data_IF_794214728102
#
_entry.id   IF_794214728102
#
_cell.length_a   1.000
_cell.length_b   1.000
_cell.length_c   1.000
_cell.angle_alpha   90.00
_cell.angle_beta   90.00
_cell.angle_gamma   90.00
#
_symmetry.space_group_name_H-M   'P 1'
#
loop_
_entity.id
_entity.type
_entity.pdbx_description
1 polymer ?
#
# COMPACT_ATOMS: atom_id res chain seq x y z
N UNK A 1 -12.01 -16.26 -14.25
CA UNK A 1 -13.07 -15.50 -14.88
C UNK A 1 -11.77 -13.99 -15.44
N UNK A 2 -12.32 -13.46 -16.59
CA UNK A 2 -11.26 -12.30 -16.78
C UNK A 2 -11.98 -11.61 -16.38
N UNK A 3 -11.24 -10.64 -15.28
CA UNK A 3 -11.78 -9.22 -14.73
C UNK A 3 -12.09 -8.50 -15.86
N UNK A 4 -12.94 -7.60 -15.92
CA UNK A 4 -13.59 -6.56 -16.34
C UNK A 4 -12.15 -5.23 -16.70
N UNK A 5 -12.24 -4.65 -17.79
CA UNK A 5 -11.08 -3.84 -18.30
C UNK A 5 -11.89 -2.68 -18.90
N UNK A 6 -11.50 -1.62 -18.76
CA UNK A 6 -11.42 -0.09 -19.50
C UNK A 6 -10.69 0.58 -19.83
N UNK A 7 -10.59 0.85 -20.93
CA UNK A 7 -9.52 1.72 -22.13
C UNK A 7 -9.48 3.49 -21.08
N UNK A 8 -8.14 3.82 -20.55
CA UNK A 8 -7.74 4.57 -20.19
C UNK A 8 -6.40 4.99 -20.80
N UNK A 9 -5.79 5.95 -21.39
CA UNK A 9 -4.98 6.47 -22.17
C UNK A 9 -4.19 5.67 -22.95
N UNK A 10 -5.55 4.42 -24.04
CA UNK A 10 -4.79 3.56 -24.56
C UNK A 10 -4.42 2.06 -23.94
N UNK A 11 -4.06 2.44 -22.47
CA UNK A 11 -4.16 1.34 -21.69
C UNK A 11 -5.08 0.69 -21.17
N UNK A 12 -5.19 -1.12 -20.83
CA UNK A 12 -6.70 -1.77 -20.54
C UNK A 12 -6.17 -1.99 -18.74
N UNK A 13 -7.40 -0.77 -18.27
CA UNK A 13 -6.87 -0.97 -16.91
C UNK A 13 -8.19 -1.94 -16.11
N UNK A 14 -7.41 -2.95 -15.57
CA UNK A 14 -8.44 -3.82 -14.83
C UNK A 14 -9.18 -3.36 -14.11
N UNK A 15 -10.42 -3.86 -13.79
CA UNK A 15 -11.53 -3.64 -12.22
C UNK A 15 -11.95 -4.11 -11.67
N UNK A 16 -12.19 -4.65 -10.65
CA UNK A 16 -13.15 -5.61 -9.77
C UNK A 16 -14.14 -5.51 -10.05
N UNK A 17 -14.84 -6.30 -9.15
CA UNK A 17 -16.81 -6.14 -9.16
C UNK A 17 -17.03 -4.93 -8.50
N UNK A 18 -15.83 -4.05 -7.42
CA UNK A 18 -16.63 -3.54 -6.87
C UNK A 18 -15.87 -2.24 -7.05
N UNK A 19 -15.45 -1.95 -8.38
CA UNK A 19 -15.13 -1.09 -9.27
C UNK A 19 -14.17 -0.19 -9.41
N UNK A 20 -13.12 -1.20 -8.17
CA UNK A 20 -11.83 -0.80 -8.29
C UNK A 20 -10.74 -0.94 -9.07
N UNK A 21 -10.29 0.25 -9.27
CA UNK A 21 -9.06 0.35 -10.69
C UNK A 21 -8.10 -0.53 -10.15
N UNK A 22 -7.10 -1.38 -11.08
CA UNK A 22 -6.04 -2.00 -10.57
C UNK A 22 -4.85 -0.76 -10.65
N UNK A 23 -4.23 -0.91 -9.35
CA UNK A 23 -2.96 0.38 -9.33
C UNK A 23 -1.91 0.56 -10.18
N UNK A 24 -1.43 -0.39 -10.56
CA UNK A 24 -0.34 -0.68 -11.65
C UNK A 24 -0.81 -0.49 -12.94
N UNK A 25 -2.03 -0.93 -13.60
CA UNK A 25 -2.57 -0.61 -14.84
C UNK A 25 -3.07 1.01 -15.03
N UNK A 26 -3.33 1.07 -13.59
CA UNK A 26 -4.00 2.97 -13.85
C UNK A 26 -2.45 4.11 -13.49
N UNK A 27 -1.82 3.45 -13.30
CA UNK A 27 -0.34 4.17 -13.05
C UNK A 27 0.12 3.83 -14.30
N UNK A 28 0.36 3.01 -15.33
CA UNK A 28 1.09 3.13 -17.00
C UNK A 28 -0.35 3.88 -17.90
N UNK A 29 -1.15 3.80 -17.14
CA UNK A 29 -2.05 4.78 -18.06
C UNK A 29 -1.91 6.46 -17.85
N UNK A 30 -1.47 6.46 -16.54
CA UNK A 30 -1.02 7.71 -16.48
C UNK A 30 0.53 8.25 -16.96
N UNK A 31 1.40 7.22 -16.94
CA UNK A 31 2.84 7.43 -17.14
C UNK A 31 2.74 7.65 -18.59
N UNK A 32 1.55 7.08 -19.55
CA UNK A 32 1.08 6.96 -21.03
C UNK A 32 0.66 8.41 -21.49
N UNK A 33 -0.10 8.98 -20.37
CA UNK A 33 -0.54 9.87 -20.77
C UNK A 33 0.28 11.34 -20.27
N UNK A 34 1.15 11.20 -19.79
CA UNK A 34 2.29 12.25 -19.20
C UNK A 34 2.38 12.23 -18.04
N UNK A 35 0.98 12.34 -17.02
CA UNK A 35 0.93 12.73 -15.60
C UNK A 35 1.65 11.74 -14.04
N UNK A 36 2.35 10.78 -14.97
CA UNK A 36 3.34 9.98 -14.08
C UNK A 36 4.66 9.91 -14.71
N UNK A 37 5.11 9.85 -13.93
CA UNK A 37 6.85 8.73 -14.12
C UNK A 37 6.79 7.33 -13.66
N UNK A 38 7.55 6.55 -14.38
CA UNK A 38 7.92 5.11 -14.01
C UNK A 38 8.28 5.09 -12.86
N UNK A 39 9.46 6.00 -12.23
CA UNK A 39 9.97 5.78 -10.65
C UNK A 39 8.89 5.77 -9.72
N UNK A 40 7.44 6.40 -10.27
CA UNK A 40 6.45 6.47 -9.33
C UNK A 40 5.30 5.18 -8.87
N UNK A 41 6.00 4.42 -10.11
CA UNK A 41 5.31 2.92 -10.57
C UNK A 41 5.03 1.91 -8.55
N UNK A 42 3.53 1.97 -8.40
CA UNK A 42 3.65 1.76 -7.04
C UNK A 42 3.99 0.54 -6.14
N UNK A 43 4.44 -0.82 -7.16
CA UNK A 43 5.29 -1.80 -6.43
C UNK A 43 6.83 -1.30 -6.44
N UNK A 44 7.25 -0.67 -7.65
CA UNK A 44 8.67 -0.03 -7.12
C UNK A 44 9.03 0.72 -6.04
N UNK A 45 7.99 2.14 -5.57
CA UNK A 45 7.59 2.80 -4.58
C UNK A 45 7.58 2.14 -3.12
N UNK A 46 7.27 1.04 -2.80
CA UNK A 46 6.83 -0.19 -1.76
C UNK A 46 8.64 -0.39 -1.75
N UNK A 47 8.93 -0.99 -2.54
CA UNK A 47 10.14 -1.15 -2.64
C UNK A 47 11.42 -0.50 -2.32
N UNK A 48 11.19 0.72 -2.03
CA UNK A 48 11.73 1.71 -2.32
C UNK A 48 12.44 1.97 -0.58
N UNK A 49 14.06 1.79 -0.11
CA UNK A 49 14.88 1.65 1.11
C UNK A 49 13.97 2.44 2.20
N UNK A 50 13.63 4.01 2.17
CA UNK A 50 13.10 4.59 3.03
C UNK A 50 11.59 4.39 3.31
N UNK A 51 10.99 3.42 2.25
CA UNK A 51 9.16 3.16 2.34
C UNK A 51 9.61 1.93 3.55
N UNK A 52 10.25 1.15 3.23
CA UNK A 52 10.10 -0.32 3.92
C UNK A 52 11.09 0.26 5.38
N UNK A 53 11.91 0.48 5.03
CA UNK A 53 12.04 1.80 6.84
C UNK A 53 10.91 2.08 7.83
N UNK A 54 10.37 3.03 6.40
CA UNK A 54 9.26 3.69 7.21
C UNK A 54 8.05 3.00 7.95
N UNK A 55 7.49 1.64 7.18
CA UNK A 55 6.95 0.89 7.20
C UNK A 55 7.29 -0.39 8.21
N UNK A 56 8.55 -1.21 8.59
CA UNK A 56 9.43 -1.55 9.79
C UNK A 56 9.56 -0.69 10.88
N UNK A 57 9.48 0.42 11.10
CA UNK A 57 9.40 1.27 12.00
C UNK A 57 8.06 1.91 13.06
N UNK A 58 6.80 1.75 11.83
CA UNK A 58 5.53 1.81 12.31
C UNK A 58 5.60 0.38 12.60
N UNK A 59 5.52 -0.50 12.17
CA UNK A 59 5.19 -2.16 13.13
C UNK A 59 5.69 -2.46 13.81
N UNK A 60 6.96 -1.62 14.31
CA UNK A 60 8.34 -1.81 15.61
C UNK A 60 7.54 -0.88 16.46
N UNK A 61 7.40 0.31 16.39
CA UNK A 61 6.23 0.94 17.48
C UNK A 61 5.05 0.45 17.83
N UNK A 62 3.77 -0.28 17.06
CA UNK A 62 2.97 -0.84 16.97
C UNK A 62 3.18 -2.35 18.25
N UNK A 63 4.28 -2.77 17.87
CA UNK A 63 4.49 -3.63 18.73
C UNK A 63 4.77 -3.24 20.07
N UNK A 64 5.40 -2.50 20.69
CA UNK A 64 6.31 -1.84 21.55
C UNK A 64 5.03 -0.92 22.15
N UNK A 65 3.96 -0.62 21.66
CA UNK A 65 2.89 -0.39 22.35
C UNK A 65 2.13 -0.91 22.76
N UNK A 66 1.68 -2.49 22.11
CA UNK A 66 0.92 -3.58 22.66
C UNK A 66 1.30 -4.19 23.80
N UNK A 67 2.74 -4.22 23.63
CA UNK A 67 3.79 -4.50 24.78
C UNK A 67 3.88 -3.44 26.13
N UNK A 68 3.91 -2.40 25.93
CA UNK A 68 3.78 -1.93 27.21
C UNK A 68 2.28 -1.33 27.59
N UNK A 69 1.43 -1.56 26.99
CA UNK A 69 -0.11 -1.48 27.38
C UNK A 69 -0.48 -2.71 28.45
N UNK A 70 0.44 -3.97 27.50
CA UNK A 70 0.23 -5.41 28.71
C UNK A 70 0.96 -5.25 29.91
N UNK A 71 1.79 -5.15 30.00
CA UNK A 71 2.71 -4.56 30.76
C UNK A 71 2.23 -4.01 32.35
N UNK A 72 1.95 -3.06 31.57
CA UNK A 72 1.27 -1.67 32.50
C UNK A 72 -0.09 -2.19 33.34
N UNK A 73 -1.38 -3.34 32.76
CA UNK A 73 -2.43 -3.88 32.58
C UNK A 73 -1.93 -5.14 33.81
N UNK A 74 -0.81 -6.12 33.37
CA UNK A 74 -0.60 -7.07 34.24
C UNK A 74 -0.55 -6.48 35.61
N UNK A 75 0.49 -5.77 35.66
CA UNK A 75 0.74 -4.77 37.07
C UNK A 75 0.20 -4.50 37.77
N UNK A 76 -0.66 -4.19 37.38
CA UNK A 76 -2.50 -3.18 37.80
C UNK A 76 -3.21 -4.18 38.41
N UNK A 77 -3.24 -5.45 37.84
CA UNK A 77 -3.96 -6.69 38.67
C UNK A 77 -3.56 -7.09 39.85
N UNK A 78 -2.44 -6.96 39.96
CA UNK A 78 -1.97 -7.99 41.24
C UNK A 78 -2.16 -7.23 42.43
N UNK A 79 -3.09 -6.50 42.56
CA UNK A 79 -3.21 -5.45 44.35
C UNK A 79 -5.00 -5.84 44.31
#
# INVERSE_FOLDING_TARGET
MKDPTVILNGVNVRVDSEERYNLNDLHKSAVLGGNATESQRTGEFLERAQVKYFVQELGLHRKTHVLLIGVITEKHMFY
#
